data_IF_391992570344
#
_entry.id   IF_391992570344
#
_cell.length_a   1.000
_cell.length_b   1.000
_cell.length_c   1.000
_cell.angle_alpha   90.00
_cell.angle_beta   90.00
_cell.angle_gamma   90.00
#
_symmetry.space_group_name_H-M   'P 1'
#
loop_
_entity.id
_entity.type
_entity.pdbx_description
1 polymer ?
#
# COMPACT_ATOMS: atom_id res chain seq x y z
N UNK A 1 -59.72 -44.11 -23.09
CA UNK A 1 -58.38 -44.78 -22.70
C UNK A 1 -57.81 -43.72 -22.45
N UNK A 2 -57.55 -44.15 -21.02
CA UNK A 2 -56.57 -43.42 -20.49
C UNK A 2 -55.78 -44.74 -19.62
N UNK A 3 -54.43 -44.17 -20.60
CA UNK A 3 -53.10 -44.69 -20.36
C UNK A 3 -52.11 -44.46 -19.17
N UNK A 4 -52.51 -45.07 -17.99
CA UNK A 4 -51.83 -45.02 -16.05
C UNK A 4 -50.10 -45.65 -16.73
N UNK A 5 -49.45 -44.52 -16.42
CA UNK A 5 -47.92 -45.16 -16.30
C UNK A 5 -47.20 -44.93 -14.93
N UNK A 6 -47.15 -46.28 -14.27
CA UNK A 6 -46.99 -46.58 -12.93
C UNK A 6 -45.37 -46.91 -13.46
N UNK A 7 -44.96 -45.18 -13.46
CA UNK A 7 -43.02 -45.75 -13.05
C UNK A 7 -42.82 -46.54 -11.83
N UNK A 8 -42.06 -47.46 -11.71
CA UNK A 8 -41.88 -47.65 -10.27
C UNK A 8 -40.73 -47.47 -9.91
N UNK A 9 -40.43 -46.68 -9.19
CA UNK A 9 -38.96 -46.44 -8.78
C UNK A 9 -38.24 -47.12 -7.63
N UNK A 10 -37.23 -47.72 -8.19
CA UNK A 10 -36.33 -48.75 -7.49
C UNK A 10 -35.67 -48.29 -6.33
N UNK A 11 -35.79 -48.53 -5.45
CA UNK A 11 -35.56 -47.98 -3.94
C UNK A 11 -33.38 -47.92 -4.21
N UNK A 12 -32.64 -46.12 -3.86
CA UNK A 12 -31.54 -46.04 -3.95
C UNK A 12 -30.46 -46.89 -2.86
N UNK A 13 -30.31 -48.39 -3.13
CA UNK A 13 -29.33 -48.50 -2.47
C UNK A 13 -28.40 -47.54 -1.64
N UNK A 14 -28.13 -47.69 -0.36
CA UNK A 14 -27.35 -46.82 0.27
C UNK A 14 -25.83 -47.51 -0.05
N UNK A 15 -25.19 -46.93 -1.28
CA UNK A 15 -24.03 -47.70 -0.88
C UNK A 15 -23.08 -47.01 0.07
N UNK A 16 -22.78 -48.64 1.00
CA UNK A 16 -21.72 -47.40 2.29
C UNK A 16 -20.51 -47.42 1.67
N UNK A 17 -19.98 -46.07 2.29
CA UNK A 17 -19.00 -45.98 1.57
C UNK A 17 -17.88 -46.58 2.73
N UNK A 18 -16.67 -47.26 2.07
CA UNK A 18 -15.76 -47.71 2.49
C UNK A 18 -15.46 -47.06 3.85
N UNK A 19 -15.81 -47.77 5.25
CA UNK A 19 -14.91 -47.14 6.53
C UNK A 19 -13.68 -46.67 6.28
N UNK A 20 -12.79 -47.32 5.72
CA UNK A 20 -11.46 -46.62 5.26
C UNK A 20 -10.85 -45.63 4.80
N UNK A 21 -11.84 -44.92 4.40
CA UNK A 21 -11.33 -43.38 3.80
C UNK A 21 -11.74 -42.47 4.81
N UNK A 22 -12.18 -43.14 5.89
CA UNK A 22 -12.32 -42.14 7.20
C UNK A 22 -11.43 -42.33 8.08
N UNK A 23 -10.42 -43.41 8.31
CA UNK A 23 -9.48 -43.35 9.15
C UNK A 23 -8.16 -42.34 9.11
N UNK A 24 -7.81 -42.47 7.58
CA UNK A 24 -7.03 -41.59 6.78
C UNK A 24 -7.30 -40.09 6.87
N UNK A 25 -8.45 -38.93 7.39
CA UNK A 25 -8.43 -37.90 7.41
C UNK A 25 -8.22 -37.31 8.41
N UNK A 26 -7.98 -38.44 9.79
CA UNK A 26 -7.56 -37.59 11.50
C UNK A 26 -6.53 -37.11 11.22
N UNK A 27 -5.54 -37.62 10.88
CA UNK A 27 -4.09 -36.67 10.75
C UNK A 27 -3.55 -35.91 10.31
N UNK A 28 -4.55 -35.65 9.19
CA UNK A 28 -4.47 -34.73 8.19
C UNK A 28 -5.11 -33.29 8.63
N UNK A 29 -6.63 -33.82 9.04
CA UNK A 29 -7.32 -32.96 10.25
C UNK A 29 -6.17 -32.01 10.86
N UNK A 30 -5.89 -32.72 11.70
CA UNK A 30 -4.87 -32.21 12.99
C UNK A 30 -3.44 -31.83 12.50
N UNK A 31 -3.12 -32.20 11.07
CA UNK A 31 -2.17 -31.39 10.91
C UNK A 31 -2.56 -29.94 10.29
N UNK A 32 -3.66 -30.17 9.50
CA UNK A 32 -4.60 -28.66 8.91
C UNK A 32 -4.32 -27.55 10.64
N UNK A 33 -5.12 -28.09 11.41
CA UNK A 33 -5.40 -27.93 12.19
C UNK A 33 -4.22 -26.79 13.00
N UNK A 34 -3.17 -27.54 13.35
CA UNK A 34 -1.94 -27.24 13.73
C UNK A 34 -1.15 -26.21 13.17
N UNK A 35 -1.13 -26.13 11.45
CA UNK A 35 -0.65 -25.37 10.34
C UNK A 35 -1.27 -23.91 10.82
N UNK A 36 -2.77 -23.68 10.98
CA UNK A 36 -3.92 -23.03 11.36
C UNK A 36 -3.32 -21.87 12.18
N UNK A 37 -3.32 -22.67 13.14
CA UNK A 37 -2.86 -22.43 14.32
C UNK A 37 -1.54 -21.04 14.40
N UNK A 38 -0.46 -22.36 13.94
CA UNK A 38 0.86 -21.59 13.60
C UNK A 38 0.65 -20.52 12.61
N UNK A 39 -0.03 -20.79 11.62
CA UNK A 39 -0.29 -19.51 10.46
C UNK A 39 -1.23 -18.46 11.44
N UNK A 40 -1.83 -18.10 11.90
CA UNK A 40 -2.39 -16.95 12.11
C UNK A 40 -1.99 -16.29 13.59
N UNK A 41 -1.01 -17.32 14.31
CA UNK A 41 -0.26 -16.90 15.54
C UNK A 41 1.35 -16.10 14.64
N UNK A 42 1.32 -16.58 13.53
CA UNK A 42 2.84 -15.78 12.57
C UNK A 42 2.32 -14.61 12.29
N UNK A 43 0.83 -14.52 11.87
CA UNK A 43 0.12 -13.00 11.53
C UNK A 43 -0.30 -12.07 12.37
N UNK A 44 -0.05 -12.68 13.61
CA UNK A 44 -0.18 -11.69 14.80
C UNK A 44 0.81 -11.73 15.22
N UNK A 45 2.26 -11.70 15.57
CA UNK A 45 3.27 -11.63 15.78
C UNK A 45 3.93 -10.49 14.94
N UNK A 46 4.01 -10.87 13.29
CA UNK A 46 4.00 -9.53 12.39
C UNK A 46 4.11 -8.08 12.82
N UNK A 47 2.90 -7.81 12.78
CA UNK A 47 2.38 -6.35 13.59
C UNK A 47 2.94 -6.42 14.96
N UNK A 48 2.68 -7.11 15.81
CA UNK A 48 3.04 -7.06 17.13
C UNK A 48 4.29 -7.12 17.41
N UNK A 49 5.11 -7.29 16.38
CA UNK A 49 6.77 -7.32 16.71
C UNK A 49 7.31 -5.61 16.29
N UNK A 50 6.42 -4.73 15.46
CA UNK A 50 6.62 -3.45 15.26
C UNK A 50 7.03 -2.79 16.24
N UNK A 51 8.46 -1.85 16.70
CA UNK A 51 8.27 -1.12 18.04
C UNK A 51 7.16 -0.09 18.16
N UNK A 52 6.94 0.29 19.16
CA UNK A 52 7.62 -0.48 20.74
C UNK A 52 7.21 -1.86 21.03
N UNK A 53 7.91 -2.74 20.72
CA UNK A 53 7.57 -3.97 21.31
C UNK A 53 8.74 -4.51 21.76
N UNK A 54 8.04 -5.70 22.75
CA UNK A 54 8.64 -6.73 23.78
C UNK A 54 10.04 -7.50 22.84
N UNK A 55 10.90 -8.05 23.35
CA UNK A 55 12.26 -8.46 23.17
C UNK A 55 11.34 -9.99 22.92
N UNK A 56 10.39 -10.64 23.59
CA UNK A 56 10.01 -11.78 23.32
C UNK A 56 9.24 -12.10 21.98
N UNK A 57 8.64 -10.81 22.09
CA UNK A 57 7.84 -10.63 20.22
C UNK A 57 8.71 -10.62 19.39
N UNK A 58 9.92 -9.66 19.60
CA UNK A 58 10.94 -10.03 18.32
C UNK A 58 11.82 -11.51 18.10
N UNK A 59 11.90 -12.01 19.36
CA UNK A 59 12.38 -13.02 18.66
C UNK A 59 11.60 -14.09 18.69
N UNK A 60 10.33 -14.30 18.79
CA UNK A 60 9.08 -14.97 17.85
C UNK A 60 8.85 -14.52 17.04
N UNK A 61 9.21 -13.11 16.41
CA UNK A 61 9.33 -12.39 15.16
C UNK A 61 10.37 -13.49 14.14
N UNK A 62 11.71 -13.69 14.79
CA UNK A 62 12.78 -13.95 14.25
C UNK A 62 12.38 -15.61 13.74
N UNK A 63 11.71 -16.16 14.58
CA UNK A 63 11.86 -17.23 13.94
C UNK A 63 10.17 -17.85 13.38
N UNK A 64 9.36 -16.90 13.28
CA UNK A 64 8.18 -17.06 12.15
C UNK A 64 8.55 -15.84 10.97
N UNK A 65 9.69 -14.94 10.73
CA UNK A 65 10.11 -14.15 9.62
C UNK A 65 10.14 -15.50 8.40
N UNK A 66 11.16 -15.88 8.28
CA UNK A 66 11.61 -16.73 6.78
C UNK A 66 10.12 -17.40 6.26
N UNK A 67 9.46 -17.65 7.05
CA UNK A 67 8.17 -18.38 6.86
C UNK A 67 6.99 -17.53 6.27
N UNK A 68 6.76 -15.77 6.82
CA UNK A 68 6.13 -15.13 6.55
C UNK A 68 6.90 -14.45 5.48
N UNK A 69 8.18 -13.85 5.26
CA UNK A 69 8.44 -13.64 3.80
C UNK A 69 8.29 -14.77 2.76
N UNK A 70 8.57 -15.85 2.88
CA UNK A 70 7.83 -16.89 1.54
C UNK A 70 6.78 -16.54 0.95
N UNK A 71 5.55 -16.41 2.15
CA UNK A 71 4.46 -16.39 1.97
C UNK A 71 3.68 -14.00 1.45
N UNK A 72 5.05 -14.13 1.59
CA UNK A 72 4.66 -12.40 1.28
C UNK A 72 3.71 -11.47 2.67
N UNK A 73 3.64 -12.25 3.53
CA UNK A 73 2.51 -11.94 4.57
C UNK A 73 3.53 -10.79 5.39
N UNK A 74 4.68 -10.46 5.07
CA UNK A 74 6.12 -9.62 5.81
C UNK A 74 5.53 -8.29 6.08
N UNK A 75 4.13 -7.45 6.28
CA UNK A 75 3.75 -6.55 6.17
C UNK A 75 3.99 -5.68 7.25
N UNK A 76 4.99 -5.37 7.84
CA UNK A 76 4.66 -4.46 9.28
C UNK A 76 3.77 -3.54 9.24
N UNK A 77 2.35 -3.23 8.99
CA UNK A 77 1.27 -2.36 8.96
C UNK A 77 1.82 -1.18 10.32
N UNK A 78 2.17 -0.22 9.72
CA UNK A 78 2.79 0.51 10.65
C UNK A 78 1.45 2.13 10.47
N UNK A 79 0.73 1.37 9.64
CA UNK A 79 -0.40 2.34 9.26
C UNK A 79 -1.07 3.37 9.82
N UNK A 80 -0.82 2.91 11.62
CA UNK A 80 -1.52 3.94 12.34
C UNK A 80 -1.30 4.00 13.37
N UNK A 81 0.23 3.56 14.00
CA UNK A 81 0.26 3.83 15.19
C UNK A 81 2.00 3.49 15.18
N UNK A 82 2.50 4.41 16.24
CA UNK A 82 2.33 5.27 17.41
C UNK A 82 2.13 6.77 16.63
N UNK A 83 2.52 7.11 15.57
CA UNK A 83 2.62 7.87 14.75
C UNK A 83 2.22 8.46 13.44
N UNK A 84 1.53 8.68 12.48
CA UNK A 84 1.52 8.66 11.20
C UNK A 84 3.02 9.02 10.50
N UNK A 85 3.37 8.49 9.63
CA UNK A 85 4.51 9.42 9.20
C UNK A 85 4.37 10.74 8.39
N UNK A 86 4.95 11.56 8.55
CA UNK A 86 5.28 12.77 7.46
C UNK A 86 4.68 11.85 5.75
N UNK A 87 4.10 13.11 5.21
CA UNK A 87 3.16 12.99 3.44
C UNK A 87 4.43 13.47 2.57
N UNK A 88 5.01 13.00 2.04
CA UNK A 88 5.14 13.62 0.91
C UNK A 88 4.99 13.77 -0.47
N UNK A 89 4.95 15.18 -0.81
CA UNK A 89 4.06 15.72 -2.09
C UNK A 89 5.02 15.96 -3.10
N UNK A 90 4.79 16.35 -4.08
CA UNK A 90 5.53 17.17 -5.59
C UNK A 90 4.84 17.97 -5.73
N UNK A 91 5.62 19.27 -5.54
CA UNK A 91 4.64 20.44 -6.40
C UNK A 91 5.56 20.75 -7.54
N UNK A 92 5.00 20.83 -8.85
CA UNK A 92 5.62 21.72 -9.50
C UNK A 92 5.09 22.90 -10.55
N UNK A 93 6.03 23.64 -11.38
CA UNK A 93 5.59 24.83 -12.03
C UNK A 93 6.24 24.37 -13.32
N UNK A 94 5.20 24.44 -14.27
CA UNK A 94 5.66 24.06 -15.68
C UNK A 94 5.30 25.40 -16.61
N UNK A 95 6.47 25.91 -17.28
CA UNK A 95 6.41 27.11 -18.33
C UNK A 95 6.83 26.93 -19.59
N UNK A 96 5.64 27.43 -20.02
CA UNK A 96 5.55 27.08 -21.82
C UNK A 96 6.39 28.11 -22.45
N UNK A 97 6.46 27.88 -23.83
CA UNK A 97 6.94 29.12 -24.59
C UNK A 97 6.46 30.23 -24.49
N UNK A 98 5.05 30.22 -25.08
CA UNK A 98 4.44 31.57 -24.26
C UNK A 98 4.35 32.02 -23.42
N UNK A 99 5.07 32.11 -22.26
CA UNK A 99 5.61 32.28 -20.78
C UNK A 99 3.94 31.76 -19.71
N UNK A 100 3.23 31.24 -20.31
CA UNK A 100 2.25 30.69 -19.35
C UNK A 100 2.99 29.68 -18.59
N UNK A 101 2.22 29.76 -16.99
CA UNK A 101 2.81 28.75 -16.04
C UNK A 101 1.71 28.33 -15.33
N UNK A 102 1.84 26.54 -15.83
CA UNK A 102 1.04 25.76 -15.08
C UNK A 102 2.12 25.18 -14.00
N UNK A 103 0.82 25.67 -13.09
CA UNK A 103 0.75 24.96 -11.45
C UNK A 103 0.22 23.75 -10.96
N UNK A 104 0.70 22.51 -10.54
CA UNK A 104 0.33 21.41 -9.74
C UNK A 104 1.05 21.04 -8.57
N UNK A 105 0.35 19.71 -8.55
CA UNK A 105 0.49 18.78 -7.38
C UNK A 105 0.27 17.32 -7.68
N UNK A 106 1.61 16.39 -7.44
CA UNK A 106 1.47 15.21 -7.96
C UNK A 106 1.16 14.50 -5.90
N UNK A 107 0.40 13.76 -5.54
CA UNK A 107 -1.12 13.13 -6.14
C UNK A 107 -1.78 14.66 -6.56
N UNK A 108 -2.45 14.66 -7.75
CA UNK A 108 -3.60 15.57 -7.71
C UNK A 108 -4.65 15.37 -7.10
N UNK A 109 -5.57 15.73 -5.94
CA UNK A 109 -6.55 15.72 -5.48
C UNK A 109 -7.95 15.58 -6.45
N UNK A 110 -7.95 16.05 -7.40
CA UNK A 110 -8.81 15.25 -8.71
C UNK A 110 -9.20 14.29 -9.18
N UNK A 111 -7.65 13.40 -8.89
CA UNK A 111 -7.82 12.16 -9.36
C UNK A 111 -8.91 11.24 -9.05
N UNK A 112 -9.31 10.51 -9.50
CA UNK A 112 -10.66 9.09 -9.52
C UNK A 112 -9.62 7.74 -10.07
N UNK A 113 -9.80 6.66 -9.71
CA UNK A 113 -10.63 6.43 -8.14
C UNK A 113 -9.62 6.30 -7.31
N UNK A 114 -9.79 6.41 -5.86
CA UNK A 114 -9.12 6.83 -4.90
C UNK A 114 -8.13 5.61 -4.93
N UNK A 115 -8.11 4.87 -5.45
CA UNK A 115 -7.06 3.79 -5.36
C UNK A 115 -5.86 4.43 -6.37
N UNK A 116 -6.35 4.97 -7.69
CA UNK A 116 -5.38 5.46 -8.02
C UNK A 116 -4.51 6.77 -7.87
N UNK A 117 -5.09 7.80 -6.81
CA UNK A 117 -4.81 8.55 -6.08
C UNK A 117 -3.57 8.41 -5.41
N UNK A 118 -3.59 6.91 -4.47
CA UNK A 118 -3.03 6.52 -3.88
C UNK A 118 -1.63 6.08 -4.53
N UNK A 119 -1.72 5.37 -5.67
CA UNK A 119 -0.65 5.15 -6.56
C UNK A 119 0.70 6.19 -6.88
N UNK A 120 -0.55 7.62 -7.46
CA UNK A 120 0.61 8.44 -7.09
C UNK A 120 1.07 9.50 -6.14
N UNK A 121 0.61 8.91 -4.93
CA UNK A 121 0.88 9.33 -3.30
C UNK A 121 2.12 8.25 -3.14
N UNK A 122 2.36 6.63 -3.40
CA UNK A 122 3.22 6.37 -3.49
C UNK A 122 4.52 6.80 -3.87
N UNK A 123 4.18 6.69 -5.42
CA UNK A 123 5.09 7.19 -6.26
C UNK A 123 6.18 8.20 -5.85
N UNK A 124 5.26 9.48 -4.99
CA UNK A 124 5.77 10.55 -4.47
C UNK A 124 6.72 10.41 -2.86
N UNK A 125 6.10 9.31 -2.39
CA UNK A 125 6.73 9.02 -1.27
C UNK A 125 8.21 7.63 -1.39
N UNK A 126 7.95 6.82 -2.44
CA UNK A 126 9.07 6.43 -3.11
C UNK A 126 9.95 6.90 -3.86
N UNK A 127 9.76 8.25 -3.97
CA UNK A 127 10.84 9.21 -4.37
C UNK A 127 11.89 9.76 -3.52
N UNK A 128 11.33 10.40 -2.18
CA UNK A 128 11.67 11.10 -0.92
C UNK A 128 12.48 9.72 -0.44
N UNK A 129 11.96 8.65 -0.57
CA UNK A 129 12.97 7.65 0.20
C UNK A 129 14.15 6.77 -1.01
N UNK A 130 14.26 7.33 -2.04
CA UNK A 130 14.86 6.69 -2.71
C UNK A 130 16.39 7.03 -2.34
N UNK A 131 17.31 6.13 -2.55
CA UNK A 131 19.22 6.53 -2.28
C UNK A 131 19.23 7.64 -3.01
N UNK A 132 20.56 8.65 -2.03
CA UNK A 132 20.46 9.86 -2.64
C UNK A 132 21.22 9.99 -3.99
N UNK A 133 21.86 8.68 -4.93
CA UNK A 133 22.64 8.50 -6.00
C UNK A 133 21.33 8.54 -6.73
N UNK A 134 20.24 8.17 -6.66
CA UNK A 134 18.87 7.71 -7.70
C UNK A 134 17.95 9.21 -7.68
N UNK A 135 17.89 10.21 -6.53
CA UNK A 135 17.44 10.95 -6.18
C UNK A 135 17.33 11.72 -7.73
N UNK A 136 18.07 12.34 -8.25
CA UNK A 136 18.04 12.92 -9.22
C UNK A 136 17.70 12.37 -10.60
N UNK A 137 17.92 11.12 -10.56
CA UNK A 137 17.09 10.90 -11.68
C UNK A 137 15.59 10.84 -11.52
N UNK A 138 15.40 10.51 -10.37
CA UNK A 138 13.45 10.48 -9.86
C UNK A 138 13.50 11.99 -10.69
N UNK A 139 13.75 12.75 -10.09
CA UNK A 139 13.58 14.57 -10.49
C UNK A 139 13.37 14.86 -11.60
N UNK A 140 14.47 14.28 -12.35
CA UNK A 140 14.87 14.42 -13.98
C UNK A 140 13.48 13.81 -14.79
N UNK A 141 13.46 12.67 -14.23
CA UNK A 141 12.44 11.79 -14.74
C UNK A 141 10.66 12.32 -14.79
N UNK A 142 10.01 13.18 -13.25
CA UNK A 142 9.00 13.90 -13.28
C UNK A 142 9.05 14.79 -13.91
N UNK A 143 10.28 15.80 -14.15
CA UNK A 143 10.12 16.90 -14.91
C UNK A 143 9.93 16.84 -16.06
N UNK A 144 11.06 15.92 -16.67
CA UNK A 144 10.53 15.09 -18.04
C UNK A 144 9.01 14.86 -18.73
N UNK A 145 8.41 13.73 -17.74
CA UNK A 145 6.81 13.55 -17.69
C UNK A 145 5.87 14.73 -17.51
N UNK A 146 6.17 15.89 -16.98
CA UNK A 146 5.52 17.01 -16.81
C UNK A 146 5.61 17.77 -17.65
N UNK A 147 6.98 18.11 -18.33
CA UNK A 147 7.50 18.68 -19.37
C UNK A 147 6.79 18.37 -20.59
N UNK A 148 6.59 17.08 -21.35
CA UNK A 148 5.92 16.48 -21.89
C UNK A 148 4.00 16.13 -21.98
N UNK A 149 3.65 16.38 -20.66
CA UNK A 149 2.50 16.16 -20.67
C UNK A 149 1.77 18.04 -20.93
N UNK A 150 2.78 19.07 -20.57
CA UNK A 150 2.18 20.32 -20.44
C UNK A 150 2.48 21.25 -21.67
N UNK A 151 3.27 20.29 -22.39
CA UNK A 151 4.21 21.12 -23.44
C UNK A 151 5.11 21.88 -23.04
N UNK A 152 5.75 21.80 -21.34
CA UNK A 152 6.31 22.93 -21.18
C UNK A 152 7.94 22.58 -21.34
N UNK A 153 8.62 23.97 -21.36
CA UNK A 153 10.17 23.90 -21.77
C UNK A 153 10.79 24.06 -20.47
N UNK A 154 10.25 24.47 -19.07
CA UNK A 154 10.79 24.20 -18.20
C UNK A 154 10.00 23.77 -16.88
N UNK A 155 10.50 23.30 -15.99
CA UNK A 155 10.10 22.55 -14.82
C UNK A 155 10.80 22.76 -13.62
N UNK A 156 9.91 23.56 -12.58
CA UNK A 156 10.57 23.53 -11.62
C UNK A 156 9.73 22.67 -10.30
N UNK A 157 10.46 21.65 -9.63
CA UNK A 157 10.07 20.57 -8.29
C UNK A 157 10.23 21.59 -6.87
N UNK A 158 9.11 20.95 -6.66
CA UNK A 158 9.58 21.13 -5.11
C UNK A 158 8.66 20.17 -4.71
N UNK A 159 9.38 19.60 -3.78
CA UNK A 159 8.92 18.74 -2.17
C UNK A 159 8.27 19.63 -1.51
N UNK A 160 6.79 18.49 -0.64
CA UNK A 160 6.39 19.59 0.09
C UNK A 160 6.18 18.41 1.15
N UNK A 161 6.44 18.50 2.31
CA UNK A 161 6.38 17.44 3.16
C UNK A 161 5.25 17.94 4.09
N UNK A 162 4.10 17.13 4.36
CA UNK A 162 3.27 17.59 4.77
C UNK A 162 3.43 17.06 6.33
N UNK A 163 3.53 17.72 7.21
CA UNK A 163 3.95 17.78 8.50
C UNK A 163 2.41 17.76 9.30
N UNK A 164 2.12 16.61 10.42
CA UNK A 164 1.02 16.61 11.43
C UNK A 164 1.12 17.85 12.43
N UNK A 165 -0.10 18.36 12.55
CA UNK A 165 -0.09 19.62 13.02
C UNK A 165 -0.09 18.98 15.07
N UNK A 166 0.55 19.20 15.93
CA UNK A 166 0.49 18.79 17.33
C UNK A 166 -0.63 19.09 17.87
N UNK A 167 -1.32 17.74 19.22
CA UNK A 167 -2.51 17.68 19.46
C UNK A 167 -3.04 19.33 20.15
N UNK A 168 -2.39 19.30 20.34
CA UNK A 168 -2.74 20.83 21.40
C UNK A 168 -2.95 21.72 20.17
N UNK A 169 -2.51 22.04 18.77
CA UNK A 169 -3.05 23.06 18.13
C UNK A 169 -4.14 22.60 17.60
N UNK A 170 -4.64 21.22 17.15
CA UNK A 170 -6.09 20.45 16.97
C UNK A 170 -6.78 20.79 17.90
N UNK A 171 -6.58 20.83 18.96
CA UNK A 171 -7.62 20.82 20.06
C UNK A 171 -7.78 22.31 20.32
N UNK A 172 -6.86 23.61 20.08
CA UNK A 172 -7.37 24.69 20.10
C UNK A 172 -7.95 24.82 18.68
N UNK A 173 -8.41 24.30 17.75
CA UNK A 173 -8.90 24.55 16.37
C UNK A 173 -8.14 24.92 15.09
N UNK A 174 -6.51 24.41 15.71
CA UNK A 174 -5.73 24.27 13.92
C UNK A 174 -6.17 23.51 13.35
N UNK A 175 -6.38 23.58 11.96
CA UNK A 175 -6.51 23.02 10.75
C UNK A 175 -5.28 22.24 10.21
N UNK A 176 -5.50 20.91 10.19
CA UNK A 176 -4.77 20.31 9.54
C UNK A 176 -3.70 20.42 7.97
N UNK A 177 -4.63 21.22 7.16
CA UNK A 177 -4.04 21.85 5.78
C UNK A 177 -3.60 23.20 6.17
N UNK A 178 -3.08 24.04 6.85
CA UNK A 178 -2.79 24.95 7.20
C UNK A 178 -1.50 25.01 6.19
N UNK A 179 -1.36 26.47 5.75
CA UNK A 179 -0.05 26.28 4.96
C UNK A 179 1.71 26.14 5.76
N UNK A 180 1.62 26.44 6.85
CA UNK A 180 3.09 26.32 7.73
C UNK A 180 2.43 24.43 8.14
N UNK A 181 1.63 23.96 7.84
CA UNK A 181 1.98 22.52 8.10
C UNK A 181 2.73 21.92 7.18
N UNK A 182 3.04 22.87 6.35
CA UNK A 182 3.98 22.04 4.75
C UNK A 182 4.91 22.57 4.67
N UNK A 183 6.39 22.03 4.82
CA UNK A 183 7.83 22.35 4.66
C UNK A 183 7.75 22.11 3.05
N UNK A 184 8.55 23.18 2.57
CA UNK A 184 8.89 22.70 1.04
C UNK A 184 10.35 23.02 1.13
N UNK A 185 10.88 22.45 -0.02
CA UNK A 185 12.43 22.07 -0.52
C UNK A 185 12.55 22.07 -1.60
N UNK A 186 12.77 23.21 -2.68
CA UNK A 186 13.21 22.88 -4.04
C UNK A 186 13.83 21.97 -4.19
N UNK A 187 14.02 20.88 -5.24
CA UNK A 187 14.42 20.13 -6.06
C UNK A 187 15.21 20.66 -7.22
N UNK A 188 14.86 21.20 -7.70
CA UNK A 188 15.71 22.05 -8.90
C UNK A 188 14.73 22.43 -9.63
N UNK A 189 15.21 23.20 -10.74
CA UNK A 189 14.90 23.43 -12.02
C UNK A 189 15.58 22.87 -13.22
N UNK A 190 14.25 22.12 -14.01
CA UNK A 190 14.80 21.50 -15.65
C UNK A 190 14.29 21.74 -16.06
N UNK A 191 15.39 21.76 -17.37
CA UNK A 191 14.80 22.18 -19.21
C UNK A 191 14.26 20.60 -19.81
N UNK A 192 13.10 21.47 -20.13
CA UNK A 192 12.31 19.73 -21.18
C UNK A 192 12.58 20.47 -22.60
N UNK A 193 13.74 19.63 -23.28
CA UNK A 193 13.46 19.99 -24.73
C UNK A 193 12.23 19.01 -24.89
N UNK A 194 11.21 19.85 -25.77
CA UNK A 194 10.44 19.31 -26.70
C UNK A 194 11.02 18.17 -27.67
N UNK A 195 10.23 16.73 -28.03
CA UNK A 195 10.52 16.02 -28.56
C UNK A 195 9.92 16.03 -30.20
#
# INVERSE_FOLDING_TARGET
MAVSIHAELAPITDRAVPSLLRSGRRPLRWALNCWLVFHLAAIIIAPASVSPSSELTRSAWDLVHPYLQVLYLNHGNQFFAPEPGESTLLAFEAERDDGTVIRGRIPDRTIRPRLLYHRHFMLTEHMSDAPAELQPLWHESYARHIGSRFGARRVRLTQQTHLLPSMERVRGGGRLDEPESYEQQPLGEFRCEGD
#
